data_IF_785330145170
#
_entry.id   IF_785330145170
#
_cell.length_a   1.000
_cell.length_b   1.000
_cell.length_c   1.000
_cell.angle_alpha   90.00
_cell.angle_beta   90.00
_cell.angle_gamma   90.00
#
_symmetry.space_group_name_H-M   'P 1'
#
loop_
_entity.id
_entity.type
_entity.pdbx_description
1 polymer ?
#
# COMPACT_ATOMS: atom_id res chain seq x y z
N UNK A 1 -7.84 -12.32 -14.09
CA UNK A 1 -8.40 -12.13 -15.26
C UNK A 1 -7.18 -10.34 -15.79
N UNK A 2 -7.40 -9.08 -14.86
CA UNK A 2 -6.75 -8.35 -15.20
C UNK A 2 -5.42 -8.55 -15.16
N UNK A 3 -4.46 -9.20 -14.66
CA UNK A 3 -2.79 -9.71 -15.16
C UNK A 3 -2.62 -10.44 -16.37
N UNK A 4 -3.82 -10.64 -16.25
CA UNK A 4 -3.70 -12.21 -17.59
C UNK A 4 -3.86 -11.10 -18.93
N UNK A 5 -4.61 -10.30 -19.24
CA UNK A 5 -5.13 -9.43 -19.89
C UNK A 5 -4.48 -8.74 -20.11
N UNK A 6 -3.47 -7.83 -19.47
CA UNK A 6 -2.42 -6.97 -19.06
C UNK A 6 -1.44 -7.27 -19.91
N UNK A 7 -0.75 -8.66 -19.54
CA UNK A 7 0.28 -9.20 -19.97
C UNK A 7 0.43 -9.84 -21.68
N UNK A 8 -1.03 -9.97 -21.83
CA UNK A 8 -1.43 -10.29 -23.16
C UNK A 8 -1.88 -9.29 -24.06
N UNK A 9 -1.98 -7.72 -23.54
CA UNK A 9 -2.16 -6.87 -24.19
C UNK A 9 -0.89 -6.11 -24.28
N UNK A 10 -0.12 -5.91 -23.45
CA UNK A 10 1.05 -4.78 -23.42
C UNK A 10 2.74 -5.93 -23.79
N UNK A 11 2.48 -7.45 -23.59
CA UNK A 11 3.87 -7.83 -24.02
C UNK A 11 3.41 -8.65 -25.25
N UNK A 12 2.23 -8.99 -25.60
CA UNK A 12 1.95 -9.45 -27.00
C UNK A 12 1.13 -8.88 -27.70
N UNK A 13 0.48 -7.88 -27.59
CA UNK A 13 0.02 -6.72 -28.18
C UNK A 13 -1.87 -8.00 -28.81
N UNK A 14 -1.85 -8.37 -28.30
CA UNK A 14 -3.47 -9.58 -27.84
C UNK A 14 -4.42 -8.41 -27.97
N UNK A 15 -5.73 -8.14 -28.47
CA UNK A 15 -6.86 -8.11 -27.95
C UNK A 15 -7.51 -7.95 -26.87
N UNK A 16 -6.83 -7.94 -26.01
CA UNK A 16 -7.58 -8.09 -24.85
C UNK A 16 -7.63 -6.90 -23.99
N UNK A 17 -8.95 -6.44 -23.76
CA UNK A 17 -9.23 -5.67 -22.72
C UNK A 17 -8.87 -5.34 -21.39
N UNK A 18 -8.15 -4.54 -21.02
CA UNK A 18 -7.51 -4.42 -19.65
C UNK A 18 -8.30 -3.60 -18.32
N UNK A 19 -8.81 -3.76 -17.48
CA UNK A 19 -10.06 -3.20 -16.73
C UNK A 19 -9.59 -3.03 -15.72
N UNK A 20 -8.94 -1.91 -14.94
CA UNK A 20 -8.59 -1.96 -14.20
C UNK A 20 -9.68 -0.56 -13.01
N UNK A 21 -9.11 0.04 -11.75
CA UNK A 21 -9.88 0.54 -11.55
C UNK A 21 -9.96 2.12 -12.02
N UNK A 22 -9.60 2.52 -12.73
CA UNK A 22 -8.84 3.95 -13.87
C UNK A 22 -10.01 3.64 -15.06
N UNK A 23 -9.99 2.80 -15.14
CA UNK A 23 -10.82 2.09 -16.29
C UNK A 23 -12.10 1.84 -16.10
N UNK A 24 -12.74 1.26 -15.47
CA UNK A 24 -13.79 1.30 -14.28
C UNK A 24 -14.30 2.72 -14.71
N UNK A 25 -13.75 3.32 -13.66
CA UNK A 25 -14.07 4.95 -13.75
C UNK A 25 -14.52 6.05 -14.65
N UNK A 26 -13.42 5.32 -15.78
CA UNK A 26 -13.72 5.95 -16.89
C UNK A 26 -14.75 6.08 -17.92
N UNK A 27 -14.92 4.55 -17.94
CA UNK A 27 -16.44 4.31 -18.44
C UNK A 27 -17.32 4.53 -17.36
N UNK A 28 -17.30 4.13 -16.37
CA UNK A 28 -18.92 4.50 -15.62
C UNK A 28 -18.65 5.82 -15.88
N UNK A 29 -18.56 6.96 -15.70
CA UNK A 29 -18.37 8.53 -15.84
C UNK A 29 -18.98 8.74 -17.07
N UNK A 30 -18.36 8.15 -18.22
CA UNK A 30 -18.37 8.41 -19.95
C UNK A 30 -19.41 7.98 -20.22
N UNK A 31 -20.03 6.90 -20.09
CA UNK A 31 -21.39 5.80 -20.44
C UNK A 31 -21.92 5.98 -19.64
N UNK A 32 -22.18 7.11 -18.48
CA UNK A 32 -23.30 6.67 -17.11
C UNK A 32 -23.62 5.46 -16.85
N UNK A 33 -22.67 4.58 -16.68
CA UNK A 33 -23.02 3.07 -16.47
C UNK A 33 -23.37 3.51 -14.97
N UNK A 34 -23.94 2.91 -14.04
CA UNK A 34 -24.28 2.92 -12.73
C UNK A 34 -24.38 1.78 -11.59
N UNK A 35 -24.25 0.47 -13.09
CA UNK A 35 -23.92 -0.96 -12.37
C UNK A 35 -22.67 -0.93 -11.37
N UNK A 36 -23.11 -1.52 -10.33
CA UNK A 36 -21.72 -1.45 -9.60
C UNK A 36 -20.69 -2.43 -9.46
N UNK A 37 -19.22 -1.65 -10.05
CA UNK A 37 -18.13 -2.11 -10.26
C UNK A 37 -17.47 -3.56 -9.21
N UNK A 38 -18.17 -3.61 -8.29
CA UNK A 38 -17.95 -4.75 -7.29
C UNK A 38 -18.51 -5.77 -7.53
N UNK A 39 -19.44 -5.87 -8.53
CA UNK A 39 -20.63 -6.98 -8.36
C UNK A 39 -19.86 -8.05 -9.51
N UNK A 40 -20.65 -9.19 -9.44
CA UNK A 40 -20.24 -10.24 -10.50
C UNK A 40 -21.17 -9.63 -11.85
N UNK A 41 -22.18 -9.08 -12.03
CA UNK A 41 -22.45 -8.62 -12.88
C UNK A 41 -21.99 -7.20 -13.13
N UNK A 42 -21.66 -6.55 -12.56
CA UNK A 42 -20.67 -5.21 -13.35
C UNK A 42 -19.34 -5.70 -13.81
N UNK A 43 -18.76 -6.31 -13.21
CA UNK A 43 -17.40 -6.98 -13.74
C UNK A 43 -17.46 -7.57 -15.24
N UNK A 44 -19.15 -8.13 -15.32
CA UNK A 44 -18.96 -8.82 -16.65
C UNK A 44 -19.40 -7.56 -17.83
N UNK A 45 -20.27 -6.66 -17.32
CA UNK A 45 -20.71 -5.50 -18.22
C UNK A 45 -19.28 -4.67 -18.56
N UNK A 46 -18.50 -4.40 -17.67
CA UNK A 46 -17.55 -3.44 -17.68
C UNK A 46 -16.70 -4.04 -18.70
N UNK A 47 -16.28 -5.36 -18.84
CA UNK A 47 -15.62 -5.97 -19.44
C UNK A 47 -16.08 -6.19 -21.03
N UNK A 48 -17.20 -6.58 -20.69
CA UNK A 48 -18.00 -6.66 -22.36
C UNK A 48 -17.40 -5.03 -23.00
N UNK A 49 -17.96 -3.84 -21.81
CA UNK A 49 -18.21 -2.07 -22.84
C UNK A 49 -16.83 -1.87 -23.46
N UNK A 50 -15.24 -2.53 -22.43
CA UNK A 50 -14.22 -2.11 -22.68
C UNK A 50 -13.80 -2.98 -23.80
N UNK A 51 -13.70 -4.21 -24.26
CA UNK A 51 -13.63 -5.03 -25.03
C UNK A 51 -14.46 -4.42 -26.32
N UNK A 52 -15.40 -4.06 -26.17
CA UNK A 52 -16.09 -3.05 -27.40
C UNK A 52 -15.69 -1.83 -27.85
N UNK A 53 -15.55 -1.42 -26.42
CA UNK A 53 -14.92 0.42 -27.14
C UNK A 53 -12.98 0.21 -27.42
N UNK A 54 -12.48 -0.91 -27.32
CA UNK A 54 -10.99 -0.70 -27.65
C UNK A 54 -11.00 -0.81 -29.21
N UNK A 55 -9.45 -0.16 -29.62
CA UNK A 55 -8.89 -0.12 -30.83
C UNK A 55 -8.32 -1.92 -30.81
N UNK A 56 -8.95 -2.39 -31.53
CA UNK A 56 -8.05 -3.74 -31.92
C UNK A 56 -6.94 -4.17 -32.56
N UNK A 57 -7.04 -2.49 -33.35
CA UNK A 57 -5.49 -2.66 -34.46
C UNK A 57 -4.45 -2.15 -32.99
N UNK A 58 -4.63 -1.32 -32.32
CA UNK A 58 -4.10 -1.05 -31.48
C UNK A 58 -4.05 -1.49 -29.90
N UNK A 59 -4.13 -3.04 -29.37
CA UNK A 59 -4.80 -2.88 -28.35
C UNK A 59 -4.07 -2.31 -27.19
N UNK A 60 -2.44 -2.63 -27.30
CA UNK A 60 -1.69 -2.54 -26.10
C UNK A 60 -1.80 -0.83 -25.85
N UNK A 61 -1.72 -0.04 -26.94
CA UNK A 61 -1.31 1.70 -27.19
C UNK A 61 -2.92 2.06 -26.91
N UNK A 62 -4.44 1.42 -26.72
CA UNK A 62 -5.56 1.66 -25.91
C UNK A 62 -5.91 1.77 -25.13
N UNK A 63 -5.39 0.66 -24.22
CA UNK A 63 -5.50 0.18 -22.93
C UNK A 63 -4.56 1.16 -22.04
N UNK A 64 -3.50 1.11 -22.78
CA UNK A 64 -2.21 2.89 -21.69
C UNK A 64 -3.04 3.89 -21.72
N UNK A 65 -3.55 4.25 -22.87
CA UNK A 65 -3.92 5.52 -23.10
C UNK A 65 -5.72 5.85 -22.08
N UNK A 66 -6.16 4.94 -22.33
CA UNK A 66 -7.43 4.87 -21.31
C UNK A 66 -7.37 4.70 -19.82
N UNK A 67 -6.04 4.21 -19.22
CA UNK A 67 -5.67 3.90 -17.32
C UNK A 67 -5.05 5.25 -17.79
N UNK A 68 -3.92 5.71 -18.11
CA UNK A 68 -3.39 7.33 -18.30
C UNK A 68 -4.81 8.61 -18.00
N UNK A 69 -5.65 8.13 -19.14
CA UNK A 69 -6.29 8.98 -19.37
C UNK A 69 -7.29 8.80 -17.83
N UNK A 70 -7.83 7.79 -17.11
CA UNK A 70 -8.21 7.60 -15.56
C UNK A 70 -7.07 8.35 -15.11
N UNK A 71 -6.09 7.70 -14.49
CA UNK A 71 -4.95 8.07 -14.02
C UNK A 71 -4.96 9.74 -13.71
N UNK A 72 -4.38 10.57 -14.74
CA UNK A 72 -4.48 12.13 -15.10
C UNK A 72 -5.40 12.77 -15.45
N UNK A 73 -6.50 12.69 -15.57
CA UNK A 73 -7.87 13.57 -16.39
C UNK A 73 -8.57 13.06 -16.04
N UNK A 74 -9.07 12.06 -15.92
CA UNK A 74 -10.71 11.35 -15.42
C UNK A 74 -10.56 10.99 -13.78
N UNK A 75 -9.36 12.08 -12.76
CA UNK A 75 -9.01 11.22 -11.94
C UNK A 75 -10.37 11.13 -10.89
N UNK A 76 -10.22 10.61 -9.46
CA UNK A 76 -11.14 9.93 -8.79
C UNK A 76 -11.96 11.29 -8.13
N UNK A 77 -11.24 12.53 -7.57
CA UNK A 77 -11.84 13.80 -6.64
C UNK A 77 -11.47 14.64 -7.60
N UNK A 78 -12.36 15.61 -7.60
CA UNK A 78 -12.28 16.97 -8.35
C UNK A 78 -11.70 16.55 -9.77
N UNK A 79 -11.98 16.38 -10.68
CA UNK A 79 -11.46 15.82 -11.92
C UNK A 79 -11.13 17.39 -12.75
N UNK A 80 -11.05 17.65 -13.94
CA UNK A 80 -10.66 18.73 -14.58
C UNK A 80 -11.95 18.74 -15.76
N UNK A 81 -12.99 18.40 -15.42
CA UNK A 81 -13.83 18.25 -16.50
C UNK A 81 -14.27 18.95 -17.37
N UNK A 82 -14.03 20.49 -17.14
CA UNK A 82 -14.23 21.58 -18.15
C UNK A 82 -12.87 21.77 -19.31
N UNK A 83 -11.65 20.97 -18.91
CA UNK A 83 -10.40 20.84 -19.96
C UNK A 83 -10.50 19.13 -20.62
N UNK A 84 -11.58 18.72 -20.35
CA UNK A 84 -11.58 16.93 -20.94
C UNK A 84 -11.93 16.52 -21.84
N UNK A 85 -11.48 16.03 -23.08
CA UNK A 85 -11.89 16.21 -24.61
C UNK A 85 -12.49 14.77 -24.68
N UNK A 86 -13.31 14.34 -23.68
CA UNK A 86 -14.46 13.58 -23.53
C UNK A 86 -15.46 13.97 -23.04
N UNK A 87 -15.76 15.71 -22.81
CA UNK A 87 -16.59 16.63 -21.98
C UNK A 87 -17.73 16.59 -22.66
N UNK A 88 -17.92 16.67 -23.90
CA UNK A 88 -19.43 16.68 -24.76
C UNK A 88 -19.94 15.74 -24.68
N UNK A 89 -19.37 14.57 -24.45
CA UNK A 89 -20.40 13.25 -24.47
C UNK A 89 -20.32 12.63 -23.14
N UNK A 90 -19.85 12.88 -22.30
CA UNK A 90 -19.38 12.63 -20.85
C UNK A 90 -21.23 12.53 -20.69
N UNK A 91 -21.65 11.61 -20.19
CA UNK A 91 -22.89 11.02 -19.44
C UNK A 91 -23.01 11.96 -18.18
N UNK A 92 -21.90 11.21 -17.20
CA UNK A 92 -21.59 12.02 -15.84
C UNK A 92 -21.76 13.09 -15.24
N UNK A 93 -21.01 13.85 -16.71
CA UNK A 93 -20.88 15.53 -16.53
C UNK A 93 -22.01 15.71 -16.78
N UNK A 94 -23.02 15.82 -17.96
CA UNK A 94 -24.46 15.62 -18.30
C UNK A 94 -25.20 16.03 -16.96
N UNK A 95 -25.11 14.73 -16.55
CA UNK A 95 -26.41 14.58 -15.35
C UNK A 95 -25.53 14.78 -14.08
N UNK A 96 -25.05 15.43 -13.68
CA UNK A 96 -23.82 15.82 -12.47
C UNK A 96 -23.47 14.30 -11.26
N UNK A 97 -23.45 13.63 -11.92
CA UNK A 97 -22.93 11.90 -11.34
C UNK A 97 -21.20 11.79 -11.53
N UNK A 98 -20.88 12.75 -12.02
CA UNK A 98 -18.82 12.74 -11.72
C UNK A 98 -18.48 12.26 -10.53
N UNK A 99 -18.87 12.49 -9.37
CA UNK A 99 -19.08 12.60 -7.88
C UNK A 99 -19.61 11.36 -7.46
N UNK A 100 -20.05 10.46 -8.03
CA UNK A 100 -20.77 9.81 -7.31
C UNK A 100 -20.27 8.18 -8.25
N UNK A 101 -20.55 8.25 -9.57
CA UNK A 101 -19.19 7.20 -10.30
C UNK A 101 -17.96 7.23 -10.40
N UNK A 102 -17.68 5.75 -10.01
CA UNK A 102 -18.51 4.91 -10.57
C UNK A 102 -19.09 3.92 -8.85
N UNK A 103 -20.52 3.45 -8.55
CA UNK A 103 -20.82 3.36 -8.37
C UNK A 103 -20.25 1.60 -7.51
N UNK A 104 -20.46 1.32 -5.99
CA UNK A 104 -19.90 -0.12 -5.55
C UNK A 104 -21.23 -0.05 -4.39
N UNK A 105 -21.21 -1.65 -4.35
CA UNK A 105 -22.37 -2.25 -3.53
C UNK A 105 -21.98 -2.14 -2.37
N UNK A 106 -20.89 -2.25 -2.42
CA UNK A 106 -20.08 -2.70 -0.58
C UNK A 106 -19.60 -1.69 -0.12
N UNK A 107 -19.85 -1.14 1.06
CA UNK A 107 -19.01 0.16 1.37
C UNK A 107 -17.68 -0.67 1.62
N UNK A 108 -16.38 -0.54 1.31
CA UNK A 108 -14.93 -1.14 2.03
C UNK A 108 -15.18 -0.14 3.55
N UNK A 109 -14.84 -1.68 4.29
CA UNK A 109 -15.00 -1.20 5.77
C UNK A 109 -13.56 -1.42 5.81
N UNK A 110 -13.09 0.15 6.72
CA UNK A 110 -11.65 0.37 6.41
C UNK A 110 -11.02 0.52 7.79
N UNK A 111 -10.33 -0.76 8.44
CA UNK A 111 -10.05 -1.46 9.43
C UNK A 111 -9.06 -0.34 9.69
N UNK A 112 -8.53 0.38 10.94
CA UNK A 112 -7.31 0.22 11.70
C UNK A 112 -6.81 -0.27 12.36
N UNK A 113 -5.32 -0.23 11.99
CA UNK A 113 -4.49 -1.16 12.98
C UNK A 113 -3.13 0.15 13.30
N UNK A 114 -2.80 -0.62 14.78
CA UNK A 114 -1.40 0.25 15.01
C UNK A 114 -0.19 -0.60 15.58
N UNK A 115 0.69 -0.26 14.58
CA UNK A 115 2.23 -0.39 14.42
C UNK A 115 3.42 -0.08 15.42
N UNK A 116 3.57 -1.04 16.15
CA UNK A 116 4.89 -0.30 16.56
C UNK A 116 6.22 -0.95 16.60
N UNK A 117 6.60 -0.66 15.39
CA UNK A 117 8.35 -1.49 14.98
C UNK A 117 9.27 -1.07 16.41
N UNK A 118 9.94 -2.10 16.58
CA UNK A 118 11.05 -1.95 17.06
C UNK A 118 12.40 -2.36 16.53
N UNK A 119 13.40 -0.99 16.26
CA UNK A 119 14.21 -1.31 15.80
C UNK A 119 15.18 -2.06 16.74
N UNK A 120 16.20 -3.43 17.22
CA UNK A 120 16.77 -3.26 18.22
C UNK A 120 18.07 -3.67 17.37
N UNK A 121 18.94 -2.88 18.16
CA UNK A 121 20.04 -2.57 17.83
C UNK A 121 20.84 -3.79 18.91
N UNK A 122 22.36 -4.19 18.46
CA UNK A 122 23.15 -5.07 19.24
C UNK A 122 24.44 -4.68 18.70
N UNK A 123 25.31 -3.68 19.13
CA UNK A 123 26.51 -3.55 18.28
C UNK A 123 25.99 -3.25 16.88
N UNK A 124 26.70 -4.18 15.86
CA UNK A 124 26.81 -3.66 14.78
C UNK A 124 25.57 -4.47 14.11
N UNK A 125 24.53 -5.29 14.92
CA UNK A 125 23.66 -5.98 14.27
C UNK A 125 22.12 -5.63 14.53
N UNK A 126 21.33 -5.61 13.97
CA UNK A 126 19.50 -5.60 14.29
C UNK A 126 19.01 -6.96 13.79
N UNK A 127 17.42 -6.68 14.34
CA UNK A 127 16.96 -8.13 14.06
C UNK A 127 15.81 -7.70 13.28
N UNK A 128 15.49 -9.42 12.10
CA UNK A 128 14.46 -8.53 10.95
C UNK A 128 13.83 -9.92 10.93
N UNK A 129 11.88 -10.13 11.10
CA UNK A 129 11.82 -11.19 10.72
C UNK A 129 10.94 -11.07 9.56
N UNK A 130 10.92 -12.52 9.06
CA UNK A 130 9.91 -12.52 7.09
C UNK A 130 8.64 -12.63 8.03
N UNK A 131 7.40 -11.88 6.86
CA UNK A 131 5.89 -12.25 7.22
C UNK A 131 5.80 -13.15 6.57
N UNK A 132 4.78 -13.38 7.13
CA UNK A 132 4.12 -15.20 6.83
C UNK A 132 2.80 -14.86 6.10
N UNK A 133 2.23 -15.80 5.73
CA UNK A 133 1.30 -15.92 5.22
C UNK A 133 -0.04 -15.73 5.46
N UNK A 134 -0.83 -14.76 4.65
CA UNK A 134 -2.40 -14.45 5.32
C UNK A 134 -2.51 -13.23 6.02
N UNK A 135 -1.52 -11.89 5.78
CA UNK A 135 -1.45 -10.76 6.10
C UNK A 135 -1.25 -9.82 5.05
N UNK A 136 -1.27 -8.50 5.29
CA UNK A 136 -0.38 -7.62 4.64
C UNK A 136 0.82 -7.99 4.06
N UNK A 137 1.85 -7.36 3.31
CA UNK A 137 2.85 -7.69 2.76
C UNK A 137 3.90 -9.07 2.95
N UNK A 138 2.81 -10.25 2.81
CA UNK A 138 3.82 -11.29 2.95
C UNK A 138 4.91 -11.39 2.03
N UNK A 139 5.81 -12.85 2.64
CA UNK A 139 7.14 -12.81 2.22
C UNK A 139 8.43 -11.33 2.45
N UNK A 140 7.87 -10.46 2.61
CA UNK A 140 8.55 -9.16 2.71
C UNK A 140 9.17 -9.04 4.65
N UNK A 141 10.36 -8.55 4.54
CA UNK A 141 11.07 -8.29 5.96
C UNK A 141 10.33 -7.13 7.20
N UNK A 142 10.83 -7.48 7.99
CA UNK A 142 10.45 -6.52 9.31
C UNK A 142 11.30 -6.20 10.16
N UNK A 143 11.27 -5.16 11.16
CA UNK A 143 11.59 -5.04 12.27
C UNK A 143 10.73 -5.94 13.50
N UNK A 144 11.06 -6.54 14.89
CA UNK A 144 9.99 -6.34 15.63
C UNK A 144 9.07 -5.75 15.25
N UNK A 145 8.30 -6.46 15.54
CA UNK A 145 6.50 -5.68 15.45
C UNK A 145 5.49 -6.10 16.57
N UNK A 146 5.29 -5.17 17.43
CA UNK A 146 4.06 -5.38 18.56
C UNK A 146 2.89 -4.72 18.34
N UNK A 147 1.82 -5.19 17.48
CA UNK A 147 0.81 -4.66 17.20
C UNK A 147 -0.54 -4.64 18.36
N UNK A 148 -1.34 -3.82 18.16
CA UNK A 148 -2.09 -3.18 19.41
C UNK A 148 -3.59 -2.78 19.31
N UNK A 149 -4.66 -2.87 19.65
CA UNK A 149 -6.06 -2.87 19.00
C UNK A 149 -6.18 -1.44 18.98
N UNK A 150 -5.44 -0.37 19.53
CA UNK A 150 -5.79 1.13 20.02
C UNK A 150 -4.23 1.57 20.01
N UNK A 151 -3.81 3.40 19.88
CA UNK A 151 -2.81 3.68 20.10
C UNK A 151 -2.72 3.62 20.96
N UNK A 152 -0.76 3.04 21.10
CA UNK A 152 -0.25 3.47 22.40
C UNK A 152 1.06 4.30 22.69
N UNK A 153 1.12 4.76 23.65
CA UNK A 153 1.74 5.95 24.01
C UNK A 153 3.08 5.44 24.00
N UNK A 154 4.53 6.36 24.38
CA UNK A 154 5.76 5.95 24.44
C UNK A 154 6.09 5.45 25.48
N UNK A 155 5.49 5.81 26.73
CA UNK A 155 5.14 5.18 28.16
C UNK A 155 4.73 3.76 28.05
N UNK A 156 3.66 3.65 27.49
CA UNK A 156 3.12 2.69 27.61
C UNK A 156 3.41 1.23 27.10
N UNK A 157 4.83 1.54 25.79
CA UNK A 157 4.97 0.46 25.05
C UNK A 157 5.83 -0.33 26.03
N UNK A 158 6.85 0.23 26.82
CA UNK A 158 7.70 -0.60 28.08
C UNK A 158 6.87 -1.76 29.02
N UNK A 159 4.93 -1.10 29.22
CA UNK A 159 4.31 -1.86 30.43
C UNK A 159 3.68 -3.62 29.13
N UNK A 160 3.87 -2.64 28.13
CA UNK A 160 3.14 -3.95 26.98
C UNK A 160 4.00 -5.78 27.54
N UNK A 161 3.45 -6.83 28.07
CA UNK A 161 4.03 -8.15 27.66
C UNK A 161 4.84 -8.08 26.42
N UNK A 162 4.16 -7.89 25.13
CA UNK A 162 4.81 -8.61 23.88
C UNK A 162 6.62 -7.36 24.18
N UNK A 163 6.19 -6.66 24.18
CA UNK A 163 7.85 -5.44 24.43
C UNK A 163 8.69 -6.25 25.39
N UNK A 164 8.11 -6.82 26.67
CA UNK A 164 9.08 -7.15 27.59
C UNK A 164 9.28 -8.58 27.09
N UNK A 165 8.62 -9.72 26.55
CA UNK A 165 8.90 -10.69 26.25
C UNK A 165 10.68 -10.33 24.75
N UNK A 166 10.46 -9.45 24.23
CA UNK A 166 10.87 -9.26 22.61
C UNK A 166 12.30 -9.08 23.74
N UNK A 167 12.54 -7.82 24.49
CA UNK A 167 14.06 -7.99 25.43
C UNK A 167 14.05 -8.44 26.49
N UNK A 168 13.04 -9.43 26.95
CA UNK A 168 13.54 -10.16 28.19
C UNK A 168 14.08 -9.54 29.23
N UNK A 169 15.21 -10.17 29.74
CA UNK A 169 16.18 -9.25 31.27
C UNK A 169 17.41 -8.68 30.80
N UNK A 170 17.55 -8.40 28.81
CA UNK A 170 18.33 -7.62 28.59
C UNK A 170 18.51 -6.39 29.08
N UNK A 171 19.82 -5.50 28.88
CA UNK A 171 19.91 -4.25 29.58
C UNK A 171 19.59 -3.67 28.13
N UNK A 172 19.00 -2.16 28.77
CA UNK A 172 18.51 -1.17 27.67
C UNK A 172 19.58 -0.40 27.63
N UNK A 173 20.54 -0.08 26.87
CA UNK A 173 21.44 1.20 26.96
C UNK A 173 20.94 2.16 26.48
N UNK A 174 19.93 2.32 25.53
CA UNK A 174 19.13 3.88 24.70
C UNK A 174 17.80 3.16 24.39
N UNK A 175 16.83 3.84 24.85
CA UNK A 175 15.64 4.36 23.69
C UNK A 175 15.13 5.44 23.36
N UNK A 176 14.70 5.56 22.02
CA UNK A 176 14.38 6.41 21.42
C UNK A 176 13.31 6.39 20.57
N UNK A 177 12.73 7.56 20.26
CA UNK A 177 11.20 7.47 19.12
C UNK A 177 12.22 7.92 17.94
N UNK A 178 12.64 6.98 17.15
CA UNK A 178 12.77 7.34 15.35
C UNK A 178 11.78 8.02 14.90
N UNK A 179 10.39 7.72 14.46
CA UNK A 179 9.58 8.33 13.82
C UNK A 179 8.00 8.46 14.72
N UNK A 180 7.91 9.80 14.87
CA UNK A 180 6.38 9.98 15.01
C UNK A 180 5.50 9.08 14.35
N UNK A 181 4.05 8.86 14.63
CA UNK A 181 3.19 8.29 14.24
C UNK A 181 2.89 8.65 12.56
N UNK A 182 3.47 7.46 11.72
CA UNK A 182 3.41 7.56 10.58
C UNK A 182 1.88 6.70 9.83
N UNK A 183 1.01 7.65 9.26
CA UNK A 183 -0.40 7.01 8.66
C UNK A 183 -0.05 6.03 7.32
N UNK A 184 0.01 5.20 6.95
CA UNK A 184 0.30 4.27 5.82
C UNK A 184 -1.21 3.55 5.47
N UNK A 185 -1.81 4.53 4.44
CA UNK A 185 -3.35 4.04 3.66
C UNK A 185 -3.43 2.70 3.06
N UNK A 186 -3.92 1.97 3.03
CA UNK A 186 -4.01 0.54 1.97
C UNK A 186 -5.76 0.86 1.91
N UNK A 187 -5.87 -0.33 0.86
CA UNK A 187 -7.23 -0.21 0.29
C UNK A 187 -8.31 -0.52 1.28
N UNK A 188 -7.84 -1.23 2.05
CA UNK A 188 -8.76 -1.85 3.24
C UNK A 188 -8.21 -1.64 4.50
N UNK A 189 -7.31 -0.74 4.81
CA UNK A 189 -6.45 -0.72 6.10
C UNK A 189 -5.74 0.67 6.09
N UNK A 190 -6.13 1.14 7.23
CA UNK A 190 -4.84 2.61 7.46
C UNK A 190 -4.10 1.82 8.98
N UNK A 191 -2.80 1.93 8.35
CA UNK A 191 -1.87 1.51 9.53
C UNK A 191 -1.47 2.54 10.20
N UNK A 192 -1.45 2.92 11.66
CA UNK A 192 -0.77 3.72 12.30
C UNK A 192 0.51 3.25 12.89
N UNK A 193 1.79 3.53 12.22
CA UNK A 193 2.48 3.08 12.65
C UNK A 193 3.75 3.89 12.98
N UNK A 194 4.28 3.26 14.15
CA UNK A 194 5.62 4.32 15.07
C UNK A 194 6.79 3.27 15.36
N UNK A 195 7.93 3.93 15.26
CA UNK A 195 8.93 3.50 15.47
C UNK A 195 10.17 3.51 16.55
N UNK A 196 10.39 2.55 16.73
CA UNK A 196 11.10 2.67 18.15
C UNK A 196 12.71 2.18 18.05
N UNK A 197 13.73 2.83 18.52
CA UNK A 197 15.15 2.33 18.46
C UNK A 197 15.27 2.02 19.83
N UNK A 198 15.83 0.56 20.55
CA UNK A 198 16.56 0.00 21.56
C UNK A 198 17.38 -0.56 21.20
N UNK A 199 18.48 0.12 21.86
CA UNK A 199 19.81 -0.44 21.78
C UNK A 199 20.17 -0.91 23.34
N UNK A 200 20.68 -2.39 22.84
CA UNK A 200 20.91 -3.62 23.61
C UNK A 200 22.85 -3.16 24.19
N UNK A 201 22.97 -3.17 25.73
CA UNK A 201 24.02 -3.30 26.16
C UNK A 201 24.82 -4.81 25.64
N UNK A 202 24.12 -5.76 25.62
CA UNK A 202 24.86 -6.89 25.04
C UNK A 202 24.81 -7.38 23.35
N UNK A 203 25.73 -6.89 23.19
CA UNK A 203 26.62 -6.80 21.48
C UNK A 203 25.68 -8.31 21.16
N UNK A 204 26.61 -9.65 21.47
CA UNK A 204 25.91 -10.56 21.01
C UNK A 204 24.43 -10.85 21.41
N UNK A 205 23.21 -10.40 21.39
CA UNK A 205 22.32 -10.55 22.13
C UNK A 205 21.07 -11.43 20.54
N UNK A 206 20.56 -12.44 21.26
CA UNK A 206 20.14 -13.45 20.44
C UNK A 206 18.37 -13.21 20.56
N UNK A 207 17.17 -12.74 19.55
CA UNK A 207 16.16 -12.64 19.51
C UNK A 207 15.07 -13.68 18.97
N UNK A 208 14.44 -14.48 20.29
CA UNK A 208 14.07 -15.99 19.55
C UNK A 208 12.79 -15.28 18.65
N UNK A 209 12.81 -16.39 16.91
CA UNK A 209 12.00 -15.86 16.44
C UNK A 209 12.17 -14.77 15.01
N UNK A 210 13.41 -14.23 15.44
CA UNK A 210 14.61 -13.18 14.48
C UNK A 210 15.37 -13.60 14.03
N UNK A 211 15.78 -13.39 12.73
CA UNK A 211 17.14 -13.53 12.03
C UNK A 211 17.72 -12.11 12.46
N UNK A 212 19.09 -12.64 13.24
CA UNK A 212 20.02 -11.76 13.39
C UNK A 212 20.89 -11.18 12.14
N UNK A 213 20.96 -9.63 11.79
CA UNK A 213 21.67 -9.15 10.14
C UNK A 213 22.59 -8.32 10.85
N UNK A 214 23.66 -7.97 9.99
CA UNK A 214 24.34 -6.78 9.83
C UNK A 214 23.29 -5.56 9.59
N UNK A 215 23.57 -4.56 10.34
CA UNK A 215 22.85 -3.33 10.13
C UNK A 215 22.92 -2.18 8.21
N UNK A 216 24.51 -2.77 8.12
CA UNK A 216 24.63 -2.37 6.82
C UNK A 216 23.86 -3.23 5.83
N UNK A 217 23.95 -4.90 6.24
CA UNK A 217 23.33 -5.60 4.83
C UNK A 217 21.65 -5.47 4.92
N UNK A 218 21.32 -4.67 5.75
CA UNK A 218 19.64 -4.32 5.43
C UNK A 218 19.17 -4.32 4.47
N UNK A 219 19.79 -3.69 3.44
CA UNK A 219 19.49 -3.01 2.22
C UNK A 219 19.35 -4.47 1.16
N UNK A 220 19.71 -5.75 1.74
CA UNK A 220 19.60 -6.70 1.05
C UNK A 220 18.43 -7.70 1.07
N UNK A 221 17.44 -6.91 2.13
CA UNK A 221 16.35 -7.35 2.19
C UNK A 221 15.21 -6.86 1.64
N UNK A 222 14.45 -7.70 0.68
CA UNK A 222 13.12 -7.08 0.65
C UNK A 222 11.74 -6.36 1.79
N UNK A 223 11.37 -5.11 1.67
CA UNK A 223 11.21 -4.61 2.59
C UNK A 223 9.78 -4.11 2.62
N UNK A 224 8.76 -3.62 3.10
CA UNK A 224 7.54 -2.80 2.51
C UNK A 224 7.90 -1.18 2.58
N UNK A 225 7.28 -0.26 1.85
CA UNK A 225 7.62 0.70 1.58
C UNK A 225 7.63 1.57 3.06
N UNK A 226 6.92 1.24 3.85
CA UNK A 226 6.89 1.64 5.51
C UNK A 226 8.02 1.56 6.20
N UNK A 227 9.06 0.31 6.32
CA UNK A 227 9.50 -0.24 6.65
C UNK A 227 11.13 0.64 5.72
N UNK A 228 11.23 0.63 4.44
CA UNK A 228 12.11 1.73 3.97
C UNK A 228 12.12 2.91 4.06
N UNK A 229 10.60 3.32 4.31
CA UNK A 229 10.93 4.81 5.21
C UNK A 229 11.88 5.07 6.86
N UNK A 230 11.51 4.25 7.63
CA UNK A 230 12.09 4.28 8.59
C UNK A 230 13.68 3.59 8.63
N UNK A 231 14.14 2.64 7.59
CA UNK A 231 15.23 3.23 7.22
C UNK A 231 16.23 4.10 6.98
N UNK A 232 15.27 4.98 6.14
CA UNK A 232 15.91 6.00 5.95
C UNK A 232 15.93 7.10 7.25
N UNK A 233 15.26 6.97 7.93
CA UNK A 233 15.33 7.87 9.21
C UNK A 233 16.85 7.44 10.02
N UNK A 234 16.76 6.02 10.32
CA UNK A 234 17.70 5.39 11.27
C UNK A 234 19.14 5.09 10.95
N UNK A 235 19.02 5.12 9.39
CA UNK A 235 20.39 4.89 8.44
C UNK A 235 21.26 6.65 8.21
N UNK A 236 19.95 7.82 8.61
CA UNK A 236 21.09 8.96 8.03
C UNK A 236 22.26 9.03 8.68
N UNK A 237 23.53 9.26 8.16
CA UNK A 237 24.48 9.86 9.12
C UNK A 237 23.98 10.81 9.96
N UNK A 238 24.88 11.30 10.94
CA UNK A 238 24.38 11.77 12.29
C UNK A 238 25.32 13.22 11.40
N UNK A 239 24.89 13.99 10.75
CA UNK A 239 26.05 14.99 9.79
C UNK A 239 25.09 16.15 11.32
N UNK A 240 25.36 16.23 12.63
CA UNK A 240 25.63 16.96 13.41
C UNK A 240 27.35 17.92 12.88
N UNK A 241 26.62 19.06 12.50
CA UNK A 241 27.55 20.14 12.01
C UNK A 241 27.95 20.81 13.50
#
# INVERSE_FOLDING_TARGET
DYTAAAICSFAYDMPYAVVDGNVYRVLSRWLGVEEPIDTGAGKKLYASLADEMMDKSRPALYNQAIMDFGALQCVPSSPSCLFCPLSDSCVALQKNLVDKLPWKARKTKVLDRYFSYIYVRAGVHTFIKRREAGDIWQNLYEFPLIETEQEVGEEEIFSLPAFRELVGNRSIRMFRVVSPEVKHVLSHRVIHARCYEVELEEEDAVLSGFQRVLIDDLHKFPVSRLISRFFSLLLKPNYKK
#
